data_IF_508064275783
#
_entry.id   IF_508064275783
#
_cell.length_a   1.000
_cell.length_b   1.000
_cell.length_c   1.000
_cell.angle_alpha   90.00
_cell.angle_beta   90.00
_cell.angle_gamma   90.00
#
_symmetry.space_group_name_H-M   'P 1'
#
loop_
_entity.id
_entity.type
_entity.pdbx_description
1 polymer ?
#
# COMPACT_ATOMS: atom_id res chain seq x y z
N UNK A 1 -8.74 -8.05 -16.53
CA UNK A 1 -7.16 -8.30 -16.00
C UNK A 1 -7.08 -6.36 -15.76
N UNK A 2 -7.68 -5.49 -17.05
CA UNK A 2 -7.94 -3.66 -16.14
C UNK A 2 -8.57 -3.60 -14.69
N UNK A 3 -9.98 -4.50 -14.94
CA UNK A 3 -10.96 -4.06 -13.84
C UNK A 3 -10.26 -4.63 -12.29
N UNK A 4 -9.17 -5.35 -12.12
CA UNK A 4 -8.51 -6.07 -11.52
C UNK A 4 -7.47 -5.56 -10.32
N UNK A 5 -6.50 -4.81 -11.62
CA UNK A 5 -5.48 -3.71 -11.53
C UNK A 5 -5.73 -2.56 -10.86
N UNK A 6 -7.30 -1.84 -11.29
CA UNK A 6 -7.89 -0.89 -10.61
C UNK A 6 -8.19 -0.92 -9.33
N UNK A 7 -8.95 -2.13 -9.02
CA UNK A 7 -9.85 -2.89 -7.51
C UNK A 7 -8.09 -3.12 -6.77
N UNK A 8 -7.54 -3.49 -7.00
CA UNK A 8 -6.05 -3.51 -6.33
C UNK A 8 -5.77 -2.12 -5.72
N UNK A 9 -5.41 -1.05 -6.85
CA UNK A 9 -5.57 0.11 -6.29
C UNK A 9 -6.47 1.15 -5.17
N UNK A 10 -7.21 0.29 -5.23
CA UNK A 10 -8.43 0.72 -4.33
C UNK A 10 -8.26 -0.12 -2.72
N UNK A 11 -7.39 -1.45 -2.85
CA UNK A 11 -7.39 -1.90 -1.73
C UNK A 11 -6.42 -1.64 -0.74
N UNK A 12 -6.59 -0.65 -0.19
CA UNK A 12 -6.22 0.23 1.39
C UNK A 12 -6.94 0.30 2.05
N UNK A 13 -7.92 0.32 2.13
CA UNK A 13 -9.17 1.07 2.96
C UNK A 13 -8.83 -0.25 4.29
N UNK A 14 -9.01 -1.35 4.15
CA UNK A 14 -8.37 -2.02 5.65
C UNK A 14 -7.78 -1.89 6.44
N UNK A 15 -6.10 -1.71 6.20
CA UNK A 15 -5.43 -0.92 6.47
C UNK A 15 -5.88 0.39 7.48
N UNK A 16 -6.55 1.11 7.10
CA UNK A 16 -6.61 2.49 8.01
C UNK A 16 -8.05 1.56 8.97
N UNK A 17 -8.69 1.00 8.56
CA UNK A 17 -9.83 0.49 9.49
C UNK A 17 -8.91 -0.49 11.17
N UNK A 18 -7.34 -0.58 10.71
CA UNK A 18 -6.69 -1.34 12.27
C UNK A 18 -6.45 -0.28 13.02
N UNK A 19 -6.33 1.26 12.39
CA UNK A 19 -6.12 2.34 13.53
C UNK A 19 -7.39 3.26 13.92
N UNK A 20 -8.71 2.68 13.10
CA UNK A 20 -9.91 3.17 14.07
C UNK A 20 -10.05 2.72 15.58
N UNK A 21 -9.18 2.11 16.26
CA UNK A 21 -10.05 1.78 17.43
C UNK A 21 -9.41 2.68 18.25
N UNK A 22 -8.53 3.57 17.89
CA UNK A 22 -7.65 5.12 18.96
C UNK A 22 -8.28 6.25 18.29
N UNK A 23 -9.54 6.03 17.95
CA UNK A 23 -10.39 7.52 17.10
C UNK A 23 -11.55 7.55 18.08
N UNK A 24 -11.30 8.90 18.77
CA UNK A 24 -12.75 9.24 19.32
C UNK A 24 -13.52 10.11 18.55
N UNK A 25 -15.22 8.95 18.73
CA UNK A 25 -16.26 8.84 17.90
C UNK A 25 -15.75 8.19 16.45
N UNK A 26 -15.86 7.16 16.24
CA UNK A 26 -15.26 6.51 15.14
C UNK A 26 -16.67 7.03 13.52
N UNK A 27 -17.25 6.52 14.49
CA UNK A 27 -18.67 6.62 13.13
C UNK A 27 -18.98 7.99 12.63
N UNK A 28 -19.02 9.14 12.85
CA UNK A 28 -18.55 10.49 12.16
C UNK A 28 -17.53 10.79 11.53
N UNK A 29 -16.45 10.44 12.45
CA UNK A 29 -15.28 11.00 11.65
C UNK A 29 -14.07 10.04 10.78
N UNK A 30 -14.85 8.45 10.77
CA UNK A 30 -14.59 7.65 9.37
C UNK A 30 -14.94 8.50 8.40
N UNK A 31 -16.71 8.23 8.30
CA UNK A 31 -16.95 8.86 7.17
C UNK A 31 -16.56 10.38 6.80
N UNK A 32 -16.54 11.31 7.58
CA UNK A 32 -15.71 12.39 7.16
C UNK A 32 -14.30 12.23 6.34
N UNK A 33 -13.55 11.46 7.57
CA UNK A 33 -11.82 11.36 6.74
C UNK A 33 -11.81 10.33 5.13
N UNK A 34 -12.78 9.41 5.19
CA UNK A 34 -13.27 8.63 4.37
C UNK A 34 -13.54 9.38 2.87
N UNK A 35 -14.45 10.75 2.79
CA UNK A 35 -15.21 11.38 2.00
C UNK A 35 -13.82 12.06 1.50
N UNK A 36 -13.37 13.35 2.43
CA UNK A 36 -12.38 14.22 2.39
C UNK A 36 -11.22 13.54 1.56
N UNK A 37 -11.05 12.15 2.00
CA UNK A 37 -9.84 11.73 1.50
C UNK A 37 -10.19 11.35 -0.15
N UNK A 38 -11.29 10.61 -0.49
CA UNK A 38 -11.60 10.15 -2.14
C UNK A 38 -11.55 11.32 -2.67
N UNK A 39 -12.25 12.73 -2.11
CA UNK A 39 -12.38 13.70 -3.11
C UNK A 39 -11.33 14.37 -3.38
N UNK A 40 -9.99 14.54 -2.20
CA UNK A 40 -8.86 15.23 -2.40
C UNK A 40 -7.71 13.87 -3.29
N UNK A 41 -8.16 12.69 -2.98
CA UNK A 41 -7.06 12.06 -4.01
C UNK A 41 -7.38 12.28 -5.57
N UNK A 42 -9.36 12.21 -5.59
CA UNK A 42 -9.81 12.31 -7.16
C UNK A 42 -9.44 12.99 -7.72
N UNK A 43 -9.84 14.75 -7.06
CA UNK A 43 -8.99 15.79 -7.46
C UNK A 43 -7.51 15.44 -7.96
N UNK A 44 -6.67 15.04 -7.24
CA UNK A 44 -4.65 15.16 -7.79
C UNK A 44 -4.67 13.89 -8.85
N UNK A 45 -5.70 13.41 -8.49
CA UNK A 45 -5.49 12.27 -9.51
C UNK A 45 -6.10 12.87 -11.48
N UNK A 46 -7.48 13.65 -11.30
CA UNK A 46 -7.26 14.08 -12.16
C UNK A 46 -6.60 14.98 -12.96
N UNK A 47 -5.91 16.08 -11.63
CA UNK A 47 -4.90 16.76 -12.13
C UNK A 47 -3.71 16.57 -12.89
N UNK A 48 -3.04 14.98 -12.11
CA UNK A 48 -2.14 13.99 -12.43
C UNK A 48 -2.04 13.97 -14.13
N UNK A 49 -3.62 13.29 -14.09
CA UNK A 49 -3.58 12.54 -15.81
C UNK A 49 -3.38 13.89 -16.62
N UNK A 50 -3.94 15.02 -16.28
CA UNK A 50 -4.22 15.81 -16.92
C UNK A 50 -2.63 16.26 -17.78
N UNK A 51 -1.67 16.01 -16.60
CA UNK A 51 -0.27 16.78 -16.72
C UNK A 51 0.31 15.53 -17.29
N UNK A 52 0.32 14.91 -17.12
CA UNK A 52 0.12 13.73 -18.37
C UNK A 52 0.32 13.79 -19.45
N UNK A 53 -0.91 14.04 -20.17
CA UNK A 53 -0.97 13.92 -21.46
C UNK A 53 -0.72 15.50 -21.97
N UNK A 54 -0.59 16.39 -21.37
CA UNK A 54 0.14 17.61 -21.60
C UNK A 54 1.61 17.47 -21.83
N UNK A 55 2.67 16.56 -21.09
CA UNK A 55 3.97 16.58 -20.92
C UNK A 55 4.62 15.23 -21.71
N UNK A 56 3.72 14.29 -21.61
CA UNK A 56 4.17 13.12 -22.29
C UNK A 56 3.95 12.52 -23.76
N UNK A 57 4.30 12.47 -24.44
CA UNK A 57 3.76 12.24 -26.37
C UNK A 57 3.46 10.98 -26.16
N UNK A 58 2.16 10.40 -27.03
CA UNK A 58 1.31 9.22 -26.92
C UNK A 58 1.92 7.75 -27.22
N UNK A 59 3.43 7.91 -27.91
CA UNK A 59 4.39 6.57 -28.23
C UNK A 59 5.12 6.53 -27.19
N UNK A 60 5.45 7.03 -25.56
CA UNK A 60 5.83 6.45 -24.73
C UNK A 60 5.14 6.62 -23.55
N UNK A 61 3.75 6.33 -23.56
CA UNK A 61 2.54 5.93 -22.43
C UNK A 61 2.83 4.52 -22.80
N UNK A 62 2.75 4.26 -23.77
CA UNK A 62 2.37 2.32 -24.04
C UNK A 62 3.73 1.71 -23.83
N UNK A 63 5.03 2.33 -24.14
CA UNK A 63 6.51 1.62 -24.02
C UNK A 63 6.34 1.45 -22.61
N UNK A 64 6.33 2.79 -21.85
CA UNK A 64 6.84 3.32 -19.96
C UNK A 64 6.33 2.18 -19.23
N UNK A 65 4.77 1.53 -19.29
CA UNK A 65 4.59 0.80 -18.28
C UNK A 65 4.47 1.37 -17.08
N UNK A 66 5.49 0.90 -16.07
CA UNK A 66 6.00 1.21 -14.43
C UNK A 66 6.61 2.65 -14.48
N UNK A 67 6.80 2.98 -15.70
CA UNK A 67 7.71 4.49 -14.92
C UNK A 67 7.35 5.57 -15.93
N UNK A 68 6.09 5.75 -16.37
CA UNK A 68 5.31 6.47 -16.33
C UNK A 68 5.93 8.11 -15.64
N UNK A 69 5.95 7.88 -14.85
CA UNK A 69 5.98 9.00 -13.85
C UNK A 69 7.65 9.15 -13.67
N UNK A 70 8.67 8.38 -13.60
CA UNK A 70 10.25 8.70 -14.28
C UNK A 70 10.20 9.38 -15.41
N UNK A 71 9.39 9.24 -16.54
CA UNK A 71 9.50 9.65 -17.83
C UNK A 71 9.24 10.88 -17.83
N UNK A 72 8.11 11.45 -16.91
CA UNK A 72 7.38 12.66 -16.64
C UNK A 72 8.27 13.75 -16.00
N UNK A 73 8.88 13.33 -15.17
CA UNK A 73 9.93 13.83 -14.58
C UNK A 73 11.10 13.97 -15.17
N UNK A 74 11.73 13.03 -16.19
CA UNK A 74 13.01 13.76 -16.82
C UNK A 74 11.99 15.07 -18.05
N UNK A 75 10.85 14.60 -18.46
CA UNK A 75 10.46 15.56 -19.45
C UNK A 75 10.32 16.84 -19.14
N UNK A 76 9.93 17.35 -17.76
CA UNK A 76 9.52 18.43 -17.26
C UNK A 76 10.87 19.20 -16.36
N UNK A 77 11.61 18.65 -16.17
CA UNK A 77 12.70 19.24 -14.43
C UNK A 77 14.16 18.62 -15.77
N UNK A 78 13.92 17.64 -16.89
CA UNK A 78 15.92 17.13 -17.21
C UNK A 78 16.01 15.80 -16.53
N UNK A 79 17.20 15.34 -16.46
CA UNK A 79 17.73 14.54 -15.65
C UNK A 79 17.91 14.58 -14.02
N UNK A 80 17.85 15.13 -13.94
CA UNK A 80 18.04 15.83 -12.28
C UNK A 80 16.42 15.28 -11.69
N UNK A 81 15.40 15.79 -12.62
CA UNK A 81 14.16 15.37 -12.42
C UNK A 81 13.52 14.25 -12.24
N UNK A 82 13.76 13.11 -12.74
CA UNK A 82 14.14 11.44 -13.06
C UNK A 82 14.32 11.11 -11.61
N UNK A 83 15.60 11.48 -11.11
CA UNK A 83 16.27 10.83 -10.09
C UNK A 83 15.33 11.37 -8.65
N UNK A 84 14.79 12.41 -8.89
CA UNK A 84 14.38 13.19 -7.63
C UNK A 84 12.69 12.24 -7.74
N UNK A 85 12.29 12.24 -9.08
CA UNK A 85 10.69 11.21 -8.99
C UNK A 85 10.63 9.91 -8.70
N UNK A 86 11.88 9.33 -8.79
CA UNK A 86 12.25 7.75 -8.72
C UNK A 86 12.76 7.95 -7.25
N UNK A 87 13.50 8.66 -6.08
CA UNK A 87 13.48 8.77 -5.01
C UNK A 87 12.02 9.11 -4.17
N UNK A 88 10.86 9.90 -4.58
CA UNK A 88 9.77 9.84 -3.93
C UNK A 88 9.41 8.95 -4.15
N UNK A 89 9.27 7.61 -5.59
CA UNK A 89 8.28 6.84 -5.44
C UNK A 89 8.82 5.68 -4.67
N UNK A 90 10.19 5.96 -4.16
CA UNK A 90 11.00 4.98 -3.36
C UNK A 90 10.50 5.13 -1.93
N UNK A 91 10.66 6.35 -1.43
CA UNK A 91 10.03 7.11 -0.13
C UNK A 91 8.14 6.35 0.21
N UNK A 92 7.91 6.56 -1.30
CA UNK A 92 6.40 6.05 -0.83
C UNK A 92 6.43 4.60 -1.01
N UNK A 93 7.07 4.01 -1.71
CA UNK A 93 6.51 2.19 -1.11
C UNK A 93 7.36 2.02 -0.17
N UNK A 94 8.50 2.17 0.15
CA UNK A 94 8.92 1.98 1.50
C UNK A 94 7.25 2.44 2.48
N UNK A 95 7.20 3.81 2.49
CA UNK A 95 5.49 3.72 3.66
C UNK A 95 4.70 3.03 3.49
N UNK A 96 4.33 2.61 2.29
CA UNK A 96 3.48 1.42 2.15
C UNK A 96 3.55 0.43 2.51
N UNK A 97 5.18 -0.33 2.52
CA UNK A 97 5.68 -1.49 3.07
C UNK A 97 5.19 -1.44 4.54
N UNK A 98 5.28 -0.18 5.42
CA UNK A 98 5.36 0.23 6.77
C UNK A 98 4.23 0.21 7.46
N UNK A 99 2.93 0.43 6.58
CA UNK A 99 1.95 0.78 6.70
C UNK A 99 1.19 -1.11 7.06
N UNK A 100 1.40 -2.19 5.97
CA UNK A 100 0.80 -2.92 5.68
C UNK A 100 1.61 -3.94 6.92
N UNK A 101 2.68 -4.09 6.81
CA UNK A 101 3.10 -4.75 7.99
C UNK A 101 2.75 -4.30 9.22
N UNK A 102 2.23 -2.76 9.86
CA UNK A 102 1.98 -2.49 11.38
C UNK A 102 0.38 -3.09 10.79
N UNK A 103 -0.67 -2.78 10.55
CA UNK A 103 -1.91 -3.32 10.23
C UNK A 103 -2.00 -4.80 10.36
N UNK A 104 -1.50 -5.53 9.64
CA UNK A 104 -1.02 -6.97 9.67
C UNK A 104 -1.18 -7.26 11.24
N UNK A 105 0.19 -6.89 12.13
CA UNK A 105 0.43 -6.74 13.40
C UNK A 105 -0.75 -6.79 13.91
N UNK A 106 -1.20 -5.83 14.23
CA UNK A 106 -2.09 -5.11 14.89
C UNK A 106 -3.68 -6.26 14.74
N UNK A 107 -4.56 -6.87 13.61
CA UNK A 107 -5.51 -7.40 13.05
C UNK A 107 -4.60 -9.00 14.06
N UNK A 108 -3.41 -9.39 13.82
CA UNK A 108 -2.73 -10.35 14.65
C UNK A 108 -3.05 -10.52 15.91
N UNK A 109 -2.75 -9.48 16.49
CA UNK A 109 -2.97 -9.00 17.96
C UNK A 109 -4.20 -9.59 18.01
N UNK A 110 -5.24 -8.67 17.50
CA UNK A 110 -6.83 -8.32 18.22
C UNK A 110 -7.20 -9.82 18.05
N UNK A 111 -7.05 -10.64 16.84
CA UNK A 111 -7.39 -12.28 16.31
C UNK A 111 -7.03 -12.74 17.91
N UNK A 112 -5.89 -12.73 18.14
CA UNK A 112 -5.06 -13.26 19.07
C UNK A 112 -5.38 -13.36 20.72
N UNK A 113 -6.37 -11.92 20.82
CA UNK A 113 -6.92 -11.90 22.08
C UNK A 113 -8.00 -12.21 22.16
N UNK A 114 -8.80 -12.36 21.14
CA UNK A 114 -10.24 -12.93 20.69
C UNK A 114 -10.53 -14.10 20.72
N UNK A 115 -9.17 -15.03 20.89
CA UNK A 115 -8.90 -16.40 21.29
C UNK A 115 -10.28 -17.54 19.81
N UNK A 116 -9.80 -16.75 18.96
CA UNK A 116 -10.59 -17.24 17.23
C UNK A 116 -9.54 -18.37 16.50
N UNK A 117 -8.38 -18.23 16.85
CA UNK A 117 -7.05 -18.77 16.42
C UNK A 117 -6.57 -20.08 17.09
N UNK A 118 -6.55 -20.56 15.91
CA UNK A 118 -5.63 -22.14 17.06
C UNK A 118 -3.80 -21.52 17.55
N UNK A 119 -3.92 -21.75 18.68
CA UNK A 119 -2.67 -21.45 19.12
C UNK A 119 -3.11 -19.26 20.30
N UNK A 120 -4.16 -18.78 20.57
CA UNK A 120 -4.28 -17.84 20.78
C UNK A 120 -3.23 -17.20 21.65
N UNK A 121 -2.29 -17.82 22.37
CA UNK A 121 -1.54 -17.57 23.61
C UNK A 121 -0.12 -17.54 22.66
N UNK A 122 -0.08 -18.12 21.53
CA UNK A 122 1.27 -17.65 20.77
C UNK A 122 0.99 -16.20 20.02
N UNK A 123 0.10 -16.01 19.56
CA UNK A 123 -0.56 -14.78 18.70
C UNK A 123 -0.56 -13.48 19.75
N UNK A 124 -1.15 -13.95 20.68
CA UNK A 124 -1.02 -12.80 21.81
C UNK A 124 -0.03 -12.65 22.74
N UNK A 125 0.93 -12.94 22.52
CA UNK A 125 2.18 -12.58 23.45
C UNK A 125 2.47 -11.86 23.35
N UNK A 126 2.89 -10.63 23.57
CA UNK A 126 3.34 -9.24 23.41
C UNK A 126 4.82 -9.57 24.32
N UNK A 127 5.52 -8.74 23.64
CA UNK A 127 7.05 -8.64 24.45
C UNK A 127 6.89 -7.80 25.21
N UNK A 128 7.75 -8.02 26.44
CA UNK A 128 7.42 -7.46 27.84
C UNK A 128 8.37 -6.17 27.93
N UNK A 129 8.77 -5.65 27.00
CA UNK A 129 9.87 -4.22 26.89
C UNK A 129 9.19 -3.39 26.00
N UNK A 130 8.10 -3.54 25.02
CA UNK A 130 7.76 -3.31 23.50
C UNK A 130 6.47 -3.13 23.51
N UNK A 131 6.06 -4.07 24.16
CA UNK A 131 4.24 -4.07 23.38
C UNK A 131 4.30 -4.47 22.35
N UNK A 132 4.91 -4.91 21.56
CA UNK A 132 4.86 -5.50 20.29
C UNK A 132 4.54 -7.09 20.20
N UNK A 133 3.46 -7.35 19.12
CA UNK A 133 3.44 -8.65 18.96
C UNK A 133 4.27 -8.94 17.93
N UNK A 134 5.54 -9.53 18.70
CA UNK A 134 6.88 -10.40 17.73
C UNK A 134 6.45 -11.89 17.25
N UNK A 135 5.69 -12.56 17.99
CA UNK A 135 5.30 -13.46 16.83
C UNK A 135 4.31 -13.30 15.78
N UNK A 136 3.55 -12.24 15.62
CA UNK A 136 2.28 -12.08 14.82
C UNK A 136 3.20 -11.42 13.18
N UNK A 137 4.20 -10.90 14.15
CA UNK A 137 5.06 -10.10 12.75
C UNK A 137 6.12 -11.57 12.10
N UNK A 138 6.83 -12.23 12.89
CA UNK A 138 7.33 -13.27 12.47
C UNK A 138 6.79 -14.18 11.00
N UNK A 139 5.14 -14.24 11.74
CA UNK A 139 4.48 -14.79 10.92
C UNK A 139 3.69 -14.60 9.70
N UNK A 140 3.75 -12.99 9.91
CA UNK A 140 3.76 -12.26 8.73
C UNK A 140 4.51 -12.15 7.23
N UNK A 141 5.93 -11.67 8.00
CA UNK A 141 7.45 -12.18 7.39
C UNK A 141 7.46 -13.55 6.56
N UNK A 142 6.80 -14.24 7.62
CA UNK A 142 7.11 -15.67 6.57
C UNK A 142 5.95 -16.18 5.46
N UNK A 143 4.77 -15.67 6.14
CA UNK A 143 3.56 -15.70 5.04
C UNK A 143 4.17 -14.91 3.84
N UNK A 144 4.62 -13.60 3.77
CA UNK A 144 5.37 -12.61 2.91
C UNK A 144 6.79 -13.43 1.91
N UNK A 145 7.05 -13.87 3.25
CA UNK A 145 8.73 -14.79 2.07
C UNK A 145 7.77 -15.97 1.27
N UNK A 146 6.75 -16.42 1.58
CA UNK A 146 6.42 -18.00 1.18
C UNK A 146 5.71 -17.24 -0.18
N UNK A 147 4.89 -16.16 0.21
CA UNK A 147 4.49 -15.77 -1.12
C UNK A 147 5.41 -15.62 -1.97
N UNK A 148 6.52 -14.64 -1.83
CA UNK A 148 7.57 -14.38 -2.37
C UNK A 148 8.31 -15.23 -3.28
N UNK A 149 8.41 -17.01 -2.78
CA UNK A 149 9.20 -17.59 -3.01
C UNK A 149 8.28 -18.20 -4.20
N UNK A 150 6.97 -18.86 -3.89
CA UNK A 150 6.09 -19.25 -4.81
C UNK A 150 5.50 -18.40 -5.61
N UNK A 151 5.58 -17.21 -6.09
CA UNK A 151 5.04 -16.41 -7.14
C UNK A 151 6.48 -15.64 -7.30
N UNK A 152 7.57 -15.72 -7.45
CA UNK A 152 8.86 -15.44 -8.09
C UNK A 152 8.78 -16.26 -9.43
N UNK A 153 8.23 -15.98 -10.36
CA UNK A 153 8.16 -16.03 -11.79
C UNK A 153 7.25 -15.64 -12.43
N UNK A 154 7.15 -15.85 -13.83
CA UNK A 154 6.16 -15.50 -15.29
C UNK A 154 4.83 -15.31 -14.61
N UNK A 155 4.47 -15.85 -13.52
CA UNK A 155 2.97 -15.97 -12.70
C UNK A 155 2.48 -14.72 -12.03
N UNK A 156 3.64 -13.96 -11.73
CA UNK A 156 3.34 -12.89 -10.92
C UNK A 156 2.89 -12.06 -12.21
N UNK A 157 3.66 -11.69 -13.39
CA UNK A 157 2.89 -11.00 -14.17
C UNK A 157 1.90 -11.41 -15.41
N UNK A 158 2.06 -12.54 -15.32
CA UNK A 158 0.62 -13.17 -15.72
C UNK A 158 -0.99 -12.93 -14.97
N UNK A 159 -0.56 -12.96 -13.51
CA UNK A 159 -1.81 -12.25 -12.37
C UNK A 159 -1.82 -10.35 -12.93
N UNK A 160 -1.07 -9.83 -13.48
CA UNK A 160 -0.59 -8.37 -13.33
C UNK A 160 -0.84 -8.27 -14.85
N UNK A 161 -0.98 -8.89 -16.04
CA UNK A 161 -1.28 -8.92 -17.21
C UNK A 161 -2.71 -8.56 -17.68
#
# INVERSE_FOLDING_TARGET
MAFFKIMWSYDGFANLASSLGELKNPERNIQRATFMRITTVAVLFLLANLSFFVVVPYADMSTAGSSVAAIWGQNLFGPSGRIVVSLLIFFVVCACCEITTYSASRVGQATGESRLIVFPKFFAALNGRFGTPVNALAFNFLMTMLQMFMFSGDAFWMVMD
#
